data_IF_862019179431
#
_entry.id   IF_862019179431
#
_cell.length_a   1.000
_cell.length_b   1.000
_cell.length_c   1.000
_cell.angle_alpha   90.00
_cell.angle_beta   90.00
_cell.angle_gamma   90.00
#
_symmetry.space_group_name_H-M   'P 1'
#
loop_
_entity.id
_entity.type
_entity.pdbx_description
1 polymer ?
#
# COMPACT_ATOMS: atom_id res chain seq x y z
N UNK A 1 3.75 -20.97 9.67
CA UNK A 1 4.44 -21.04 8.34
C UNK A 1 5.66 -21.30 8.33
N UNK A 2 6.36 -21.79 7.40
CA UNK A 2 7.93 -21.64 7.70
C UNK A 2 8.76 -20.47 6.95
N UNK A 3 10.37 -20.47 7.68
CA UNK A 3 11.20 -19.01 7.80
C UNK A 3 10.77 -18.83 5.90
N UNK A 4 11.23 -19.19 5.22
CA UNK A 4 10.63 -19.52 4.04
C UNK A 4 9.70 -18.68 3.34
N UNK A 5 8.55 -19.08 3.43
CA UNK A 5 7.54 -18.43 3.18
C UNK A 5 7.04 -17.28 3.76
N UNK A 6 7.41 -16.90 5.29
CA UNK A 6 7.25 -15.78 5.81
C UNK A 6 8.06 -14.54 4.77
N UNK A 7 9.51 -14.74 4.65
CA UNK A 7 10.34 -14.46 4.10
C UNK A 7 9.87 -13.57 2.64
N UNK A 8 9.36 -14.43 1.61
CA UNK A 8 8.83 -14.77 0.31
C UNK A 8 7.16 -13.60 0.40
N UNK A 9 7.04 -13.83 1.84
CA UNK A 9 5.54 -12.64 2.09
C UNK A 9 6.09 -11.41 2.24
N UNK A 10 7.06 -11.26 3.11
CA UNK A 10 7.57 -9.89 3.26
C UNK A 10 8.12 -9.43 1.90
N UNK A 11 8.59 -9.65 1.54
CA UNK A 11 9.28 -9.23 0.31
C UNK A 11 8.75 -9.11 -1.00
N UNK A 12 7.56 -9.63 -1.34
CA UNK A 12 6.49 -9.71 -2.33
C UNK A 12 5.98 -8.51 -1.62
N UNK A 13 5.44 -8.25 -0.40
CA UNK A 13 5.04 -7.03 0.32
C UNK A 13 5.39 -5.81 0.41
N UNK A 14 7.02 -5.69 0.66
CA UNK A 14 7.50 -4.80 0.99
C UNK A 14 7.47 -3.82 -0.37
N UNK A 15 8.19 -4.66 -1.48
CA UNK A 15 7.90 -4.11 -2.99
C UNK A 15 6.48 -3.49 -3.47
N UNK A 16 5.56 -4.22 -2.82
CA UNK A 16 4.50 -3.92 -3.54
C UNK A 16 3.87 -2.58 -2.55
N UNK A 17 4.56 -2.81 -1.12
CA UNK A 17 4.10 -1.17 -0.35
C UNK A 17 4.61 0.09 -1.40
N UNK A 18 6.00 -0.51 -1.61
CA UNK A 18 6.72 1.01 -2.29
C UNK A 18 5.98 1.22 -3.34
N UNK A 19 5.95 0.47 -4.54
CA UNK A 19 5.30 0.98 -5.85
C UNK A 19 3.90 1.72 -4.98
N UNK A 20 2.62 1.37 -4.01
CA UNK A 20 1.63 1.82 -4.04
C UNK A 20 2.08 3.20 -3.51
N UNK A 21 2.90 3.18 -2.51
CA UNK A 21 3.09 4.66 -1.44
C UNK A 21 3.42 5.80 -3.38
N UNK A 22 4.55 5.06 -4.04
CA UNK A 22 5.18 6.05 -5.35
C UNK A 22 3.71 6.32 -5.91
N UNK A 23 2.53 5.61 -6.31
CA UNK A 23 1.67 5.66 -6.95
C UNK A 23 0.70 6.72 -5.91
N UNK A 24 0.78 6.68 -5.08
CA UNK A 24 0.29 7.57 -4.40
C UNK A 24 0.22 8.75 -4.66
N UNK A 25 1.87 9.21 -4.18
CA UNK A 25 2.83 10.87 -4.40
C UNK A 25 2.66 10.78 -5.92
N UNK A 26 2.60 10.07 -7.32
CA UNK A 26 2.27 10.54 -8.31
C UNK A 26 0.88 11.15 -8.47
N UNK A 27 0.22 10.50 -8.30
CA UNK A 27 -1.20 10.92 -8.56
C UNK A 27 -1.74 12.44 -8.16
N UNK A 28 -0.72 12.13 -6.71
CA UNK A 28 -1.15 13.49 -6.02
C UNK A 28 -0.07 15.31 -6.84
N UNK A 29 1.01 14.38 -7.31
CA UNK A 29 1.77 15.40 -8.09
C UNK A 29 1.42 16.07 -9.35
N UNK A 30 0.73 14.75 -9.96
CA UNK A 30 -0.33 14.98 -11.19
C UNK A 30 -1.45 15.96 -11.06
N UNK A 31 -2.08 16.03 -9.77
CA UNK A 31 -3.70 16.63 -9.79
C UNK A 31 -2.64 18.15 -9.55
N UNK A 32 -1.80 18.56 -8.66
CA UNK A 32 -1.31 19.78 -8.40
C UNK A 32 -1.01 20.44 -9.96
N UNK A 33 -0.46 19.73 -10.73
CA UNK A 33 0.21 20.50 -11.86
C UNK A 33 -1.00 20.59 -12.69
N UNK A 34 -2.13 20.02 -12.62
CA UNK A 34 -3.55 19.86 -13.32
C UNK A 34 -4.08 21.18 -13.06
N UNK A 35 -4.05 21.20 -11.91
CA UNK A 35 -4.94 22.56 -11.25
C UNK A 35 -4.28 23.93 -11.43
N UNK A 36 -2.86 23.48 -11.43
CA UNK A 36 -1.83 24.75 -11.70
C UNK A 36 -2.07 25.33 -13.25
N UNK A 37 -2.48 24.13 -14.50
CA UNK A 37 -2.25 24.31 -15.52
C UNK A 37 -4.05 25.04 -15.85
N UNK A 38 -5.35 24.44 -15.10
CA UNK A 38 -6.14 24.88 -15.33
C UNK A 38 -6.70 26.35 -14.68
N UNK A 39 -6.09 26.35 -13.38
CA UNK A 39 -6.49 28.16 -12.92
C UNK A 39 -5.07 29.00 -13.33
N UNK A 40 -3.93 28.72 -14.25
CA UNK A 40 -2.63 29.90 -14.05
C UNK A 40 -3.17 31.24 -14.28
N UNK A 41 -4.75 32.10 -15.17
CA UNK A 41 -5.03 32.55 -15.15
C UNK A 41 -5.60 33.68 -14.07
N UNK A 42 -5.95 32.96 -13.36
CA UNK A 42 -6.70 33.31 -12.38
C UNK A 42 -5.59 33.19 -10.95
N UNK A 43 -4.28 32.67 -10.91
CA UNK A 43 -4.08 32.97 -9.43
C UNK A 43 -2.88 33.63 -9.40
N UNK A 44 -2.35 33.57 -8.25
CA UNK A 44 -1.27 34.94 -7.57
C UNK A 44 -0.33 34.31 -7.30
N UNK A 45 0.91 34.97 -7.77
CA UNK A 45 2.19 34.77 -6.97
C UNK A 45 2.50 33.28 -6.13
N UNK A 46 2.39 33.92 -4.67
CA UNK A 46 1.97 32.97 -3.96
C UNK A 46 1.27 32.17 -3.83
N UNK A 47 0.06 31.70 -4.46
CA UNK A 47 -0.43 30.56 -4.70
C UNK A 47 0.31 29.71 -5.89
N UNK A 48 0.96 30.55 -6.45
CA UNK A 48 1.32 29.38 -7.50
C UNK A 48 2.87 28.57 -7.17
N UNK A 49 3.68 29.40 -6.21
CA UNK A 49 4.60 29.13 -5.32
C UNK A 49 4.15 27.84 -4.19
N UNK A 50 3.05 28.30 -3.77
CA UNK A 50 2.70 27.06 -2.90
C UNK A 50 1.70 25.65 -3.84
N UNK A 51 1.79 25.70 -4.92
CA UNK A 51 1.29 24.81 -5.69
C UNK A 51 2.92 24.01 -5.93
N UNK A 52 3.53 24.66 -6.56
CA UNK A 52 4.76 24.06 -6.95
C UNK A 52 5.68 23.55 -5.49
N UNK A 53 5.69 23.94 -4.61
CA UNK A 53 6.13 23.52 -3.08
C UNK A 53 5.07 22.06 -2.92
N UNK A 54 3.84 22.04 -3.11
CA UNK A 54 3.30 21.03 -2.87
C UNK A 54 3.88 19.33 -3.85
N UNK A 55 3.51 20.26 -5.30
CA UNK A 55 3.94 19.13 -6.29
C UNK A 55 5.79 18.77 -6.28
N UNK A 56 6.37 19.56 -5.33
CA UNK A 56 7.50 19.14 -5.36
C UNK A 56 7.67 18.12 -3.84
N UNK A 57 6.96 18.24 -2.52
CA UNK A 57 7.23 17.44 -1.56
C UNK A 57 6.21 15.97 -2.48
N UNK A 58 5.88 15.61 -3.08
CA UNK A 58 5.43 14.35 -3.64
C UNK A 58 6.51 13.66 -4.30
N UNK A 59 6.85 14.64 -5.22
CA UNK A 59 8.29 14.21 -6.19
C UNK A 59 9.27 13.99 -5.49
N UNK A 60 9.61 14.40 -4.19
CA UNK A 60 11.00 13.94 -3.31
C UNK A 60 10.31 13.18 -2.75
N UNK A 61 9.45 12.38 -2.23
CA UNK A 61 8.98 10.95 -1.67
C UNK A 61 9.49 9.94 -2.52
N UNK A 62 8.95 10.47 -3.44
CA UNK A 62 9.22 9.01 -5.37
C UNK A 62 11.13 8.83 -5.47
N UNK A 63 11.40 10.28 -5.25
CA UNK A 63 12.76 9.95 -5.59
C UNK A 63 13.89 9.98 -4.36
N UNK A 64 13.17 9.79 -2.96
CA UNK A 64 13.84 9.28 -1.85
C UNK A 64 14.36 7.48 -1.93
N UNK A 65 15.71 8.07 -1.77
CA UNK A 65 16.04 6.03 -2.06
C UNK A 65 15.47 5.03 -0.79
N UNK A 66 14.78 3.89 -1.15
CA UNK A 66 14.14 2.97 -0.25
C UNK A 66 16.12 2.56 -0.14
N UNK A 67 16.23 2.02 1.53
CA UNK A 67 17.38 1.59 1.47
C UNK A 67 17.09 0.02 1.21
N UNK A 68 18.02 -0.74 0.55
CA UNK A 68 18.05 -2.21 0.08
C UNK A 68 17.68 -2.96 1.48
N UNK A 69 16.93 -4.19 1.07
CA UNK A 69 16.78 -4.44 2.63
C UNK A 69 17.47 -6.30 2.25
N UNK A 70 18.55 -6.95 3.14
CA UNK A 70 19.19 -8.23 2.86
C UNK A 70 17.76 -8.67 3.67
N UNK A 71 17.27 -9.44 3.37
CA UNK A 71 16.29 -10.77 3.66
C UNK A 71 16.94 -11.54 3.71
N UNK A 72 18.20 -12.16 3.51
CA UNK A 72 18.67 -13.37 3.61
C UNK A 72 19.67 -13.61 5.15
N UNK A 73 19.84 -12.13 5.10
CA UNK A 73 20.80 -11.84 6.33
C UNK A 73 20.02 -11.23 8.02
N UNK A 74 18.89 -11.46 7.86
CA UNK A 74 17.54 -10.86 8.46
C UNK A 74 17.68 -11.43 9.54
N UNK A 75 17.50 -11.67 11.01
CA UNK A 75 16.99 -12.80 11.74
C UNK A 75 15.55 -12.90 11.67
N UNK A 76 15.55 -14.32 12.37
CA UNK A 76 14.09 -14.62 12.34
C UNK A 76 13.30 -13.76 13.16
N UNK A 77 13.73 -13.03 13.98
CA UNK A 77 12.91 -11.97 15.29
C UNK A 77 12.60 -10.61 14.36
N UNK A 78 13.48 -10.50 13.84
CA UNK A 78 13.00 -9.75 12.87
C UNK A 78 12.40 -9.04 11.70
N UNK A 79 12.43 -10.44 11.00
CA UNK A 79 11.49 -11.45 9.57
C UNK A 79 10.13 -11.17 10.43
N UNK A 80 9.89 -11.63 11.45
CA UNK A 80 8.51 -11.94 12.47
C UNK A 80 7.75 -10.41 12.59
N UNK A 81 8.73 -9.51 13.17
CA UNK A 81 8.40 -8.12 13.24
C UNK A 81 7.69 -7.59 12.22
N UNK A 82 8.59 -7.95 11.09
CA UNK A 82 8.33 -7.40 10.06
C UNK A 82 7.05 -7.79 9.35
N UNK A 83 6.70 -9.05 9.28
CA UNK A 83 5.55 -9.72 8.99
C UNK A 83 4.62 -9.56 9.76
N UNK A 84 4.50 -9.33 11.06
CA UNK A 84 3.44 -8.77 11.52
C UNK A 84 3.23 -7.40 11.48
N UNK A 85 3.84 -6.40 10.98
CA UNK A 85 3.77 -4.94 10.81
C UNK A 85 3.05 -4.99 9.27
N UNK A 86 3.01 -6.11 8.44
CA UNK A 86 2.18 -6.15 7.59
C UNK A 86 0.88 -5.18 7.37
N UNK A 87 0.33 -6.10 8.30
CA UNK A 87 -1.40 -5.69 8.71
C UNK A 87 -1.70 -4.06 8.92
N UNK A 88 -0.62 -3.65 9.69
CA UNK A 88 -0.51 -2.26 10.00
C UNK A 88 -0.20 -1.32 8.93
N UNK A 89 0.34 -1.52 8.60
CA UNK A 89 1.10 -0.67 6.82
C UNK A 89 0.05 -0.89 5.97
N UNK A 90 -0.79 -2.15 5.50
CA UNK A 90 -1.40 -1.96 5.02
C UNK A 90 -2.83 -1.19 5.14
N UNK A 91 -3.12 -1.39 6.44
CA UNK A 91 -4.04 -0.23 6.72
C UNK A 91 -3.78 1.45 6.56
N UNK A 92 -2.80 1.55 6.81
CA UNK A 92 -2.23 2.76 6.82
C UNK A 92 -2.51 3.62 5.06
N UNK A 93 -1.67 2.24 4.84
CA UNK A 93 -1.68 2.29 2.53
C UNK A 93 -3.49 2.89 2.41
N UNK A 94 -4.21 2.10 3.02
CA UNK A 94 -5.50 2.05 2.45
C UNK A 94 -6.25 3.40 3.25
N UNK A 95 -5.91 4.14 4.55
CA UNK A 95 -6.31 5.72 4.87
C UNK A 95 -5.67 6.43 3.76
N UNK A 96 -4.46 6.62 3.04
CA UNK A 96 -3.83 7.31 1.79
C UNK A 96 -4.75 7.21 0.68
N UNK A 97 -5.42 6.21 0.62
CA UNK A 97 -6.00 6.29 -0.61
C UNK A 97 -7.55 6.20 -0.32
N UNK A 98 -8.66 6.67 0.80
CA UNK A 98 -9.47 6.23 1.29
C UNK A 98 -10.22 8.05 1.13
N UNK A 99 -9.09 9.13 0.81
CA UNK A 99 -9.54 10.40 0.68
C UNK A 99 -9.16 10.88 -0.41
N UNK A 100 -8.65 9.93 -1.57
CA UNK A 100 -8.23 10.20 -2.85
C UNK A 100 -9.67 10.70 -4.18
N UNK A 101 -9.68 12.11 -4.57
CA UNK A 101 -10.39 12.88 -4.83
C UNK A 101 -11.12 11.79 -5.97
N UNK A 102 -12.90 11.55 -6.06
CA UNK A 102 -13.42 10.61 -7.21
C UNK A 102 -13.00 10.80 -8.33
N UNK A 103 -12.31 11.79 -9.13
CA UNK A 103 -11.60 12.62 -10.08
C UNK A 103 -10.40 11.93 -10.67
N UNK A 104 -9.59 10.91 -9.81
CA UNK A 104 -8.24 10.09 -10.13
C UNK A 104 -8.63 8.86 -10.19
N UNK A 105 -9.47 8.43 -11.06
CA UNK A 105 -9.61 6.74 -11.83
C UNK A 105 -10.61 6.59 -10.58
N UNK A 106 -11.90 6.06 -10.88
CA UNK A 106 -12.94 5.73 -9.71
C UNK A 106 -12.93 4.23 -9.81
N UNK A 107 -11.79 3.64 -10.06
CA UNK A 107 -12.04 1.76 -10.04
C UNK A 107 -10.55 1.78 -8.65
N UNK A 108 -9.59 2.47 -8.52
CA UNK A 108 -9.00 2.44 -7.69
C UNK A 108 -9.28 1.78 -6.01
N UNK A 109 -9.85 2.76 -5.62
CA UNK A 109 -10.22 2.55 -4.41
C UNK A 109 -11.37 1.13 -4.39
N UNK A 110 -12.31 0.96 -5.71
CA UNK A 110 -13.19 -0.41 -5.68
C UNK A 110 -12.25 -1.37 -5.45
N UNK A 111 -11.21 -1.36 -6.34
CA UNK A 111 -10.14 -2.69 -6.98
C UNK A 111 -9.64 -2.87 -5.45
N UNK A 112 -8.75 -2.07 -5.09
CA UNK A 112 -8.37 -2.19 -3.26
C UNK A 112 -9.82 -2.85 -2.63
N UNK A 113 -10.71 -2.43 -2.59
CA UNK A 113 -11.65 -3.33 -1.57
C UNK A 113 -12.27 -4.18 -2.30
N UNK A 114 -12.11 -4.79 -3.80
CA UNK A 114 -12.43 -6.04 -4.53
C UNK A 114 -10.79 -6.75 -3.65
N UNK A 115 -10.06 -6.73 -3.60
CA UNK A 115 -8.80 -7.15 -3.10
C UNK A 115 -9.18 -7.76 -1.73
N UNK A 116 -9.40 -7.13 -1.04
CA UNK A 116 -9.87 -7.21 0.76
C UNK A 116 -10.95 -8.11 0.74
N UNK A 117 -11.77 -7.72 -0.10
CA UNK A 117 -12.87 -8.59 -0.27
C UNK A 117 -12.83 -10.10 -0.49
N UNK A 118 -12.04 -10.40 -1.41
CA UNK A 118 -11.52 -11.64 -1.64
C UNK A 118 -10.58 -12.00 -0.94
N UNK A 119 -9.70 -11.51 -0.50
CA UNK A 119 -8.59 -12.05 0.59
C UNK A 119 -9.13 -12.43 2.17
N UNK A 120 -9.73 -11.90 2.10
CA UNK A 120 -10.98 -12.11 3.67
C UNK A 120 -11.66 -13.12 3.50
N UNK A 121 -12.48 -13.42 1.90
CA UNK A 121 -13.17 -14.75 1.86
C UNK A 121 -12.19 -16.30 1.50
N UNK A 122 -10.99 -15.96 1.33
CA UNK A 122 -10.17 -16.96 1.12
C UNK A 122 -9.77 -17.42 2.52
N UNK A 123 -9.18 -16.25 3.47
CA UNK A 123 -8.74 -16.65 4.59
C UNK A 123 -9.89 -17.31 5.36
N UNK A 124 -11.28 -16.55 5.26
CA UNK A 124 -12.38 -17.49 6.16
C UNK A 124 -12.33 -19.11 5.04
N UNK A 125 -12.44 -19.15 4.09
CA UNK A 125 -12.72 -20.21 3.31
C UNK A 125 -11.07 -21.55 4.19
N UNK A 126 -10.05 -20.99 4.41
CA UNK A 126 -8.83 -21.41 4.59
C UNK A 126 -9.24 -22.18 6.42
N UNK A 127 -9.87 -20.96 7.20
CA UNK A 127 -10.29 -21.31 8.24
C UNK A 127 -11.28 -22.03 8.68
N UNK A 128 -12.30 -22.58 7.60
CA UNK A 128 -13.22 -23.38 7.24
C UNK A 128 -12.71 -24.90 7.31
N UNK A 129 -12.18 -24.77 6.70
CA UNK A 129 -10.86 -26.24 5.71
C UNK A 129 -10.54 -27.03 7.22
N UNK A 130 -9.70 -25.89 7.64
CA UNK A 130 -8.75 -26.27 8.63
C UNK A 130 -9.70 -26.91 10.11
N UNK A 131 -10.74 -26.07 10.41
CA UNK A 131 -11.79 -26.85 11.51
C UNK A 131 -12.77 -28.24 10.98
N UNK A 132 -12.82 -28.16 9.79
CA UNK A 132 -13.86 -29.38 9.28
C UNK A 132 -12.40 -30.66 8.98
N UNK A 133 -11.00 -30.23 8.56
CA UNK A 133 -10.18 -31.52 8.92
C UNK A 133 -9.61 -31.64 10.52
N UNK A 134 -9.71 -30.41 11.41
CA UNK A 134 -9.69 -30.94 12.86
C UNK A 134 -10.98 -32.10 13.68
N UNK A 135 -12.16 -32.03 13.21
CA UNK A 135 -13.52 -32.73 12.95
C UNK A 135 -12.99 -33.86 12.99
N UNK A 136 -12.46 -34.14 11.89
CA UNK A 136 -12.69 -35.67 10.76
C UNK A 136 -11.28 -36.23 11.69
N UNK A 137 -10.57 -35.30 12.28
CA UNK A 137 -9.52 -36.59 13.19
C UNK A 137 -9.92 -36.72 14.69
N UNK A 138 -10.61 -36.12 15.13
CA UNK A 138 -11.24 -36.32 16.96
C UNK A 138 -12.46 -37.34 16.89
N UNK A 139 -12.58 -37.84 15.16
CA UNK A 139 -13.67 -38.61 15.25
C UNK A 139 -13.24 -40.36 14.67
N UNK A 140 -11.90 -40.27 14.64
CA UNK A 140 -11.02 -41.58 14.24
C UNK A 140 -10.35 -42.31 15.97
#
# INVERSE_FOLDING_TARGET
MNRREIQEAVEDFDENYEYEVDLYNFDHALMKIESLKNFCSGTTKNQRILHCKRIHKHLQQILKPTSPVDYDAMSNDELLERFDSIKTKEAELDKLFEYQDIYLYPWRPVFRMCKRAKTALIEKCESMMKKIGKKNKEEK
#
